data_IF_531006290747
#
_entry.id   IF_531006290747
#
_cell.length_a   1.000
_cell.length_b   1.000
_cell.length_c   1.000
_cell.angle_alpha   90.00
_cell.angle_beta   90.00
_cell.angle_gamma   90.00
#
_symmetry.space_group_name_H-M   'P 1'
#
loop_
_entity.id
_entity.type
_entity.pdbx_description
1 polymer ?
#
# COMPACT_ATOMS: atom_id res chain seq x y z
N UNK A 1 -39.81 44.68 10.60
CA UNK A 1 -39.84 43.84 11.11
C UNK A 1 -39.93 42.12 10.73
N UNK A 2 -40.90 41.93 9.65
CA UNK A 2 -40.81 40.18 8.99
C UNK A 2 -40.10 40.20 8.16
N UNK A 3 -39.17 40.52 7.53
CA UNK A 3 -38.23 40.62 7.09
C UNK A 3 -37.29 39.81 7.41
N UNK A 4 -36.56 40.02 8.76
CA UNK A 4 -35.58 40.32 9.80
C UNK A 4 -36.10 38.59 10.37
N UNK A 5 -37.08 38.91 10.61
CA UNK A 5 -37.41 37.40 11.26
C UNK A 5 -37.74 36.32 10.07
N UNK A 6 -37.76 36.61 8.89
CA UNK A 6 -37.65 35.71 7.61
C UNK A 6 -36.18 34.88 7.68
N UNK A 7 -35.25 36.32 7.59
CA UNK A 7 -33.84 35.52 7.57
C UNK A 7 -33.60 34.72 8.96
N UNK A 8 -33.91 35.40 9.87
CA UNK A 8 -33.63 34.76 11.52
C UNK A 8 -34.51 32.86 10.92
N UNK A 9 -35.14 32.65 10.46
CA UNK A 9 -36.05 31.03 10.32
C UNK A 9 -35.16 30.53 9.59
N UNK A 10 -34.83 31.31 8.49
CA UNK A 10 -34.22 30.80 7.27
C UNK A 10 -32.76 30.05 7.49
N UNK A 11 -32.39 31.08 8.63
CA UNK A 11 -30.66 30.72 9.45
C UNK A 11 -30.97 29.40 10.13
N UNK A 12 -31.66 29.67 11.06
CA UNK A 12 -31.91 28.56 12.23
C UNK A 12 -32.46 27.50 11.09
N UNK A 13 -33.22 27.26 10.41
CA UNK A 13 -33.48 26.20 9.26
C UNK A 13 -32.57 25.43 8.71
N UNK A 14 -31.70 26.63 8.07
CA UNK A 14 -30.09 25.87 7.90
C UNK A 14 -29.37 25.29 8.49
N UNK A 15 -29.50 25.68 9.70
CA UNK A 15 -28.75 25.04 11.10
C UNK A 15 -28.72 23.86 10.96
N UNK A 16 -29.83 24.04 11.36
CA UNK A 16 -30.27 22.24 11.30
C UNK A 16 -30.82 21.34 10.28
N UNK A 17 -30.51 21.53 8.97
CA UNK A 17 -30.66 20.58 8.00
C UNK A 17 -28.58 20.65 8.03
N UNK A 18 -28.42 21.09 8.30
CA UNK A 18 -26.48 20.90 8.33
C UNK A 18 -26.21 19.75 9.46
N UNK A 19 -27.03 19.92 10.53
CA UNK A 19 -26.75 19.13 12.13
C UNK A 19 -27.40 17.39 11.79
N UNK A 20 -28.86 17.44 10.73
CA UNK A 20 -29.12 16.03 10.30
C UNK A 20 -28.45 15.40 9.01
N UNK A 21 -27.48 15.77 8.48
CA UNK A 21 -26.78 15.28 7.69
C UNK A 21 -25.66 14.79 8.52
N UNK A 22 -26.44 13.21 8.94
CA UNK A 22 -25.47 12.26 9.69
C UNK A 22 -24.84 11.22 8.59
N UNK A 23 -23.23 11.40 7.81
CA UNK A 23 -23.24 10.51 6.67
C UNK A 23 -22.60 9.83 7.01
N UNK A 24 -22.69 8.26 7.18
CA UNK A 24 -21.71 7.14 7.89
C UNK A 24 -21.12 6.72 7.20
N UNK A 25 -20.01 7.14 6.75
CA UNK A 25 -18.81 6.70 6.05
C UNK A 25 -17.97 5.37 6.38
N UNK A 26 -18.51 4.56 5.83
CA UNK A 26 -18.05 2.91 5.84
C UNK A 26 -16.32 2.73 5.21
N UNK A 27 -15.72 2.97 6.30
CA UNK A 27 -13.79 2.56 5.72
C UNK A 27 -13.98 1.23 5.43
N UNK A 28 -13.82 0.56 4.37
CA UNK A 28 -13.69 -1.03 4.61
C UNK A 28 -12.46 -1.43 4.69
N UNK A 29 -12.04 -2.05 5.81
CA UNK A 29 -10.78 -2.43 6.22
C UNK A 29 -9.93 -3.14 4.36
N UNK A 30 -8.66 -2.91 4.35
CA UNK A 30 -7.96 -3.62 3.26
C UNK A 30 -8.06 -5.02 3.58
N UNK A 31 -7.82 -5.68 2.36
CA UNK A 31 -8.30 -7.14 1.35
C UNK A 31 -7.29 -8.18 2.35
N UNK A 32 -7.49 -8.60 3.53
CA UNK A 32 -6.03 -9.51 4.01
C UNK A 32 -6.02 -10.60 3.72
N UNK A 33 -6.95 -10.75 2.68
CA UNK A 33 -6.88 -12.22 2.08
C UNK A 33 -6.05 -12.87 0.98
N UNK A 34 -6.27 -14.30 0.31
CA UNK A 34 -5.61 -14.66 -0.44
C UNK A 34 -6.34 -14.17 -1.88
N UNK A 35 -5.15 -14.18 -2.63
CA UNK A 35 -6.09 -13.25 -3.81
C UNK A 35 -5.05 -14.05 -5.33
N UNK A 36 -6.26 -14.49 -6.22
CA UNK A 36 -5.55 -15.28 -7.72
C UNK A 36 -4.84 -14.34 -8.45
N UNK A 37 -3.51 -13.75 -8.74
CA UNK A 37 -3.04 -13.00 -9.71
C UNK A 37 -2.75 -13.99 -10.88
N UNK A 38 -1.74 -13.31 -11.77
CA UNK A 38 -1.02 -13.58 -13.07
C UNK A 38 -0.39 -12.34 -13.74
N UNK A 39 0.47 -13.45 -14.28
CA UNK A 39 2.05 -13.21 -14.75
C UNK A 39 1.61 -12.36 -16.32
N UNK A 40 2.18 -11.42 -16.66
CA UNK A 40 1.41 -10.36 -17.93
C UNK A 40 1.46 -11.88 -18.98
N UNK A 41 2.59 -13.04 -18.80
CA UNK A 41 2.36 -14.14 -19.85
C UNK A 41 1.31 -14.94 -20.04
N UNK A 42 0.67 -15.25 -18.72
CA UNK A 42 -0.83 -16.11 -19.26
C UNK A 42 -0.64 -16.91 -17.27
N UNK A 43 0.62 -17.29 -16.38
CA UNK A 43 0.49 -17.92 -15.53
C UNK A 43 -0.10 -17.68 -14.28
N UNK A 44 -1.09 -18.08 -13.60
CA UNK A 44 -1.69 -17.80 -12.43
C UNK A 44 -1.32 -18.63 -11.09
N UNK A 45 -1.58 -17.78 -10.20
CA UNK A 45 -0.71 -18.40 -9.23
C UNK A 45 -1.27 -17.08 -7.90
N UNK A 46 -1.57 -17.83 -6.67
CA UNK A 46 -2.05 -17.52 -5.49
C UNK A 46 -1.28 -16.48 -4.88
N UNK A 47 -1.46 -15.90 -4.10
CA UNK A 47 -0.89 -14.79 -2.86
C UNK A 47 -2.00 -13.44 -2.61
N UNK A 48 -0.98 -13.33 -1.16
CA UNK A 48 -1.06 -12.20 0.01
C UNK A 48 -0.22 -10.77 -0.66
N UNK A 49 -1.34 -9.71 -0.50
CA UNK A 49 -0.62 -8.39 -0.66
C UNK A 49 -0.38 -7.64 0.65
N UNK A 50 0.51 -7.49 1.06
CA UNK A 50 1.35 -6.41 2.31
C UNK A 50 1.67 -5.59 1.90
N UNK A 51 1.71 -4.87 2.69
CA UNK A 51 2.35 -3.91 3.38
C UNK A 51 1.44 -2.40 2.78
N UNK A 52 2.29 -0.93 2.66
CA UNK A 52 1.52 0.07 2.22
C UNK A 52 1.91 0.81 0.99
N UNK A 53 1.99 1.69 0.41
CA UNK A 53 2.24 3.02 -0.19
C UNK A 53 3.85 3.14 -0.11
N UNK A 54 4.38 3.04 0.74
CA UNK A 54 5.84 3.37 0.66
C UNK A 54 6.25 2.06 0.73
N UNK A 55 5.88 0.72 1.43
CA UNK A 55 6.65 -0.84 1.18
C UNK A 55 5.52 -1.92 1.12
N UNK A 56 5.81 -2.32 0.50
CA UNK A 56 4.47 -3.36 -0.46
C UNK A 56 5.37 -4.75 -0.88
N UNK A 57 5.13 -5.83 -0.93
CA UNK A 57 5.19 -7.10 -1.16
C UNK A 57 4.07 -7.79 -1.74
N UNK A 58 4.11 -9.26 -2.08
CA UNK A 58 3.77 -9.90 -2.28
C UNK A 58 4.06 -11.38 -1.63
N UNK A 59 3.30 -12.19 -0.56
CA UNK A 59 3.72 -13.23 -0.21
C UNK A 59 2.91 -14.72 -1.08
N UNK A 60 3.20 -15.89 -1.44
CA UNK A 60 3.43 -16.53 -1.58
C UNK A 60 2.63 -17.66 -0.83
N UNK A 61 2.06 -18.96 -1.14
CA UNK A 61 1.15 -20.01 -0.47
C UNK A 61 2.66 -20.60 0.28
N UNK A 62 3.98 -20.80 -0.74
CA UNK A 62 4.93 -21.66 -0.62
C UNK A 62 6.22 -20.74 0.36
N UNK A 63 5.29 -19.15 0.91
CA UNK A 63 6.38 -18.36 1.78
C UNK A 63 6.90 -17.49 0.59
N UNK A 64 7.20 -17.98 -0.98
CA UNK A 64 8.16 -16.80 -1.65
C UNK A 64 7.63 -15.66 -1.53
N UNK A 65 8.84 -14.53 -1.81
CA UNK A 65 8.20 -13.22 -1.91
C UNK A 65 8.88 -12.84 -3.52
N UNK A 66 7.59 -11.75 -3.59
CA UNK A 66 7.80 -11.08 -4.77
C UNK A 66 7.69 -9.79 -4.66
N UNK A 67 7.83 -8.94 -5.92
CA UNK A 67 7.86 -7.54 -6.24
C UNK A 67 7.45 -7.68 -7.79
N UNK A 68 6.71 -6.72 -8.13
CA UNK A 68 5.98 -6.13 -9.72
C UNK A 68 7.15 -5.49 -10.11
N UNK A 69 7.66 -5.86 -11.64
CA UNK A 69 8.09 -5.21 -11.74
C UNK A 69 7.28 -3.91 -12.85
N UNK A 70 8.14 -2.88 -13.50
CA UNK A 70 7.34 -1.82 -14.26
C UNK A 70 6.25 -2.41 -15.49
N UNK A 71 6.51 -3.56 -16.31
CA UNK A 71 5.87 -4.28 -17.00
C UNK A 71 4.97 -5.23 -16.50
N UNK A 72 4.55 -4.69 -15.32
CA UNK A 72 3.64 -5.83 -14.46
C UNK A 72 3.82 -7.22 -14.04
N UNK A 73 5.49 -7.76 -13.93
CA UNK A 73 5.66 -9.07 -14.00
C UNK A 73 6.23 -9.39 -12.37
N UNK A 74 5.75 -10.41 -11.76
CA UNK A 74 5.98 -10.63 -10.14
C UNK A 74 7.12 -11.60 -10.33
N UNK A 75 7.83 -11.02 -9.89
CA UNK A 75 9.67 -11.28 -9.78
C UNK A 75 9.77 -11.99 -8.39
N UNK A 76 10.59 -12.76 -7.91
CA UNK A 76 11.22 -13.09 -6.97
C UNK A 76 12.07 -11.85 -6.64
N UNK A 77 12.45 -11.93 -5.34
CA UNK A 77 13.18 -10.73 -4.54
C UNK A 77 14.20 -11.33 -3.77
N UNK A 78 15.33 -10.67 -3.58
CA UNK A 78 16.79 -10.56 -2.69
C UNK A 78 16.68 -9.46 -2.15
N UNK A 79 16.75 -9.98 -0.45
CA UNK A 79 17.11 -8.65 0.55
C UNK A 79 18.98 -8.56 0.11
N UNK A 80 18.80 -7.45 0.72
CA UNK A 80 20.38 -6.58 0.72
C UNK A 80 19.99 -5.90 1.75
N UNK A 81 21.14 -5.16 2.67
CA UNK A 81 21.49 -4.67 3.70
C UNK A 81 20.20 -4.05 4.07
N UNK A 82 19.83 -3.00 3.28
CA UNK A 82 18.90 -1.77 3.03
C UNK A 82 17.00 -1.86 2.57
N UNK A 83 17.37 -2.19 1.64
CA UNK A 83 16.49 -2.78 0.12
C UNK A 83 16.21 -3.98 0.26
N UNK A 84 14.74 -3.90 -0.19
CA UNK A 84 14.08 -5.36 -0.97
C UNK A 84 14.42 -4.87 -2.79
N UNK A 85 15.07 -5.98 -3.37
CA UNK A 85 14.95 -5.80 -4.37
C UNK A 85 14.92 -6.98 -5.67
N UNK A 86 13.84 -6.26 -6.91
CA UNK A 86 14.11 -7.76 -7.21
C UNK A 86 15.39 -8.38 -8.26
N UNK A 87 14.95 -9.65 -8.30
CA UNK A 87 16.08 -10.43 -8.76
C UNK A 87 15.94 -10.55 -10.80
N UNK A 88 14.50 -9.67 -11.31
CA UNK A 88 14.32 -10.09 -12.58
C UNK A 88 14.17 -11.49 -12.80
N UNK A 89 14.04 -12.22 -12.11
CA UNK A 89 13.38 -13.80 -12.01
C UNK A 89 12.11 -13.72 -11.98
N UNK A 90 11.02 -13.93 -13.12
CA UNK A 90 9.91 -14.07 -13.13
C UNK A 90 9.08 -15.35 -12.43
N UNK A 91 8.35 -15.10 -11.14
CA UNK A 91 7.89 -16.44 -10.46
C UNK A 91 6.82 -16.96 -11.68
N UNK A 92 7.09 -18.55 -11.38
CA UNK A 92 6.09 -19.80 -11.85
C UNK A 92 6.51 -19.67 -13.85
N UNK A 93 7.71 -18.68 -14.14
CA UNK A 93 8.25 -18.58 -15.47
C UNK A 93 10.12 -19.45 -15.21
N UNK A 94 10.79 -18.75 -14.47
CA UNK A 94 11.75 -18.60 -14.39
C UNK A 94 12.44 -19.55 -13.38
N UNK A 95 13.59 -20.02 -13.51
CA UNK A 95 13.76 -21.01 -11.77
C UNK A 95 14.14 -20.20 -11.12
N UNK A 96 13.52 -20.40 -9.79
CA UNK A 96 13.64 -19.70 -8.87
C UNK A 96 15.30 -19.65 -8.27
N UNK A 97 15.92 -17.93 -7.83
CA UNK A 97 17.27 -18.11 -7.42
C UNK A 97 17.31 -18.48 -6.04
N UNK A 98 18.70 -19.23 -5.56
CA UNK A 98 18.58 -19.69 -4.38
C UNK A 98 18.93 -18.10 -3.42
N UNK A 99 19.57 -16.90 -3.79
CA UNK A 99 19.34 -15.91 -3.24
C UNK A 99 18.21 -15.35 -2.82
N UNK A 100 16.38 -15.85 -2.92
CA UNK A 100 15.28 -15.76 -3.28
C UNK A 100 15.09 -15.76 -1.93
N UNK A 101 14.70 -14.12 -0.93
CA UNK A 101 13.97 -14.03 0.29
C UNK A 101 13.15 -14.86 0.34
N UNK A 102 12.57 -15.57 1.74
CA UNK A 102 11.29 -16.22 2.14
C UNK A 102 10.50 -15.15 3.52
N UNK A 103 9.62 -15.27 3.14
CA UNK A 103 8.71 -14.70 4.58
C UNK A 103 9.13 -14.06 5.24
N UNK A 104 9.73 -15.39 5.96
CA UNK A 104 9.90 -15.53 7.34
C UNK A 104 11.68 -14.47 7.66
N UNK A 105 12.24 -14.62 6.93
CA UNK A 105 13.78 -13.71 6.96
C UNK A 105 13.40 -12.12 6.42
N UNK A 106 12.46 -11.68 5.34
CA UNK A 106 11.45 -10.45 5.14
C UNK A 106 10.74 -10.14 6.79
N UNK A 107 9.99 -10.49 6.91
CA UNK A 107 9.31 -10.33 8.22
C UNK A 107 10.10 -10.05 9.36
N UNK A 108 11.14 -11.03 9.55
CA UNK A 108 12.25 -10.34 10.91
C UNK A 108 13.19 -9.36 10.11
N UNK A 109 13.39 -8.84 9.15
CA UNK A 109 14.42 -7.90 9.00
C UNK A 109 13.40 -6.49 9.02
N UNK A 110 12.21 -6.98 8.39
CA UNK A 110 11.23 -5.87 8.76
C UNK A 110 10.82 -4.96 9.90
N UNK A 111 10.95 -6.15 10.94
CA UNK A 111 10.96 -6.08 12.54
C UNK A 111 12.18 -5.11 13.15
N UNK A 112 13.02 -5.34 12.73
CA UNK A 112 14.25 -4.61 13.17
C UNK A 112 14.93 -3.19 12.48
N UNK A 113 14.42 -3.56 10.86
CA UNK A 113 14.87 -1.86 10.08
C UNK A 113 14.17 -0.97 9.75
N UNK A 114 12.44 -1.66 9.72
CA UNK A 114 11.48 -0.40 9.24
C UNK A 114 11.42 -0.07 8.28
N UNK A 115 11.61 -0.36 7.50
CA UNK A 115 11.84 0.34 6.15
C UNK A 115 10.12 1.27 5.49
N UNK A 116 9.73 0.85 6.08
CA UNK A 116 8.43 1.80 5.85
C UNK A 116 8.55 3.14 6.83
N UNK A 117 9.28 3.42 7.60
CA UNK A 117 9.60 4.69 8.42
C UNK A 117 10.62 5.20 7.77
N UNK A 118 11.63 4.56 7.28
CA UNK A 118 12.89 5.07 6.52
C UNK A 118 11.96 5.90 5.32
N UNK A 119 11.55 4.93 4.00
CA UNK A 119 11.41 5.70 3.19
C UNK A 119 10.00 6.78 3.17
N UNK A 120 9.71 7.26 4.47
CA UNK A 120 8.80 8.43 4.98
C UNK A 120 9.70 9.40 5.12
N UNK A 121 10.65 8.90 5.77
CA UNK A 121 11.93 10.08 6.48
C UNK A 121 12.73 10.42 5.11
N UNK A 122 12.89 9.43 4.19
CA UNK A 122 13.56 10.12 3.35
C UNK A 122 12.86 10.95 2.29
N UNK A 123 11.49 10.88 2.03
CA UNK A 123 10.27 11.37 1.17
C UNK A 123 10.14 12.93 1.78
N UNK A 124 10.00 12.90 3.14
CA UNK A 124 10.03 14.36 4.25
C UNK A 124 11.31 14.96 3.68
N UNK A 125 12.48 14.41 3.78
CA UNK A 125 13.70 15.20 3.56
C UNK A 125 13.77 16.01 2.23
N UNK A 126 13.30 15.06 1.20
CA UNK A 126 13.31 15.26 -0.08
C UNK A 126 12.05 16.55 -0.05
N UNK A 127 10.82 16.70 0.69
CA UNK A 127 10.15 17.80 0.20
C UNK A 127 10.86 19.01 0.55
N UNK A 128 11.01 18.61 1.74
CA UNK A 128 12.01 20.35 2.44
C UNK A 128 13.29 20.92 1.80
N UNK A 129 14.17 20.22 1.02
CA UNK A 129 14.91 20.60 0.21
C UNK A 129 14.08 21.14 -1.17
N UNK A 130 12.96 20.78 -1.54
CA UNK A 130 12.53 21.29 -2.86
C UNK A 130 11.49 22.21 -2.34
N UNK A 131 11.41 22.34 -1.14
CA UNK A 131 10.72 23.48 -0.23
C UNK A 131 11.21 24.91 -0.95
N UNK A 132 11.07 26.08 -1.57
CA UNK A 132 11.49 27.44 -1.73
C UNK A 132 11.82 28.01 -0.70
N UNK A 133 13.10 28.56 -0.20
CA UNK A 133 12.97 29.35 1.30
C UNK A 133 11.99 30.56 1.19
#
# INVERSE_FOLDING_TARGET
>A
MQRILKFLFMSVFSLICVLYVQTNAFAAPAYEGVVKMKQPSGESFEGTLHGDEWFHWVSTKDGDVLLQDQKGYWNYVELTSDELKSTGKKYKIDKKPSMAVNENNLNKWIKNYNPQAKKKQEHMNKLQKESPK
#
